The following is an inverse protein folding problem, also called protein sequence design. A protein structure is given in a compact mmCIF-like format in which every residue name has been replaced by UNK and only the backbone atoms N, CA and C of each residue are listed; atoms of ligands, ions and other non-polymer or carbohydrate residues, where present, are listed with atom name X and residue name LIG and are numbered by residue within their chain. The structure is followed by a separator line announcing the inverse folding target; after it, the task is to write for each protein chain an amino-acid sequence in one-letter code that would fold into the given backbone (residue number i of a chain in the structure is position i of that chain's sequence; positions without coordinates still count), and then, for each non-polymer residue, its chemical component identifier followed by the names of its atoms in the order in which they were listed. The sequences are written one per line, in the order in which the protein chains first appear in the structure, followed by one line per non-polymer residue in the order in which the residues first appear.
data_IF_987196214705
#
_entry.id   IF_987196214705
#
_cell.length_a   1.000
_cell.length_b   1.000
_cell.length_c   1.000
_cell.angle_alpha   90.00
_cell.angle_beta   90.00
_cell.angle_gamma   90.00
#
_symmetry.space_group_name_H-M   'P 1'
#
loop_
_entity.id
_entity.type
_entity.pdbx_description
1 polymer ?
#
# COMPACT_ATOMS: atom_id res chain seq x y z
N UNK A 1 1.64 -17.77 4.27
CA UNK A 1 2.65 -16.70 3.13
C UNK A 1 3.48 -17.29 3.00
N UNK A 2 3.72 -17.88 1.22
CA UNK A 2 4.81 -17.87 1.30
C UNK A 2 5.57 -16.60 0.37
N UNK A 3 5.61 -15.68 1.38
CA UNK A 3 6.54 -14.70 0.79
C UNK A 3 7.46 -15.37 -0.02
N UNK A 4 8.23 -14.35 -1.21
CA UNK A 4 9.06 -14.78 -2.43
C UNK A 4 9.95 -15.35 -1.55
N UNK A 5 11.22 -16.31 -2.39
CA UNK A 5 11.81 -17.09 -2.33
C UNK A 5 13.37 -16.14 -2.02
N UNK A 6 13.12 -15.42 -0.94
CA UNK A 6 14.06 -14.36 -0.92
C UNK A 6 14.88 -14.93 0.22
N UNK A 7 15.59 -15.01 0.65
CA UNK A 7 16.63 -15.91 1.90
C UNK A 7 16.75 -14.47 2.55
N UNK A 8 16.67 -14.97 3.87
CA UNK A 8 16.62 -13.75 4.85
C UNK A 8 17.85 -13.61 5.50
N UNK A 9 19.13 -14.01 4.64
CA UNK A 9 20.34 -13.49 4.89
C UNK A 9 20.34 -12.34 3.72
N UNK A 10 20.21 -12.98 2.31
CA UNK A 10 19.84 -11.56 1.38
C UNK A 10 19.42 -10.50 1.58
N UNK A 11 18.15 -10.59 2.13
CA UNK A 11 17.19 -9.92 2.77
C UNK A 11 17.86 -8.92 3.83
N UNK A 12 18.58 -8.95 4.67
CA UNK A 12 19.14 -8.71 5.71
C UNK A 12 20.61 -7.81 5.62
N UNK A 13 21.06 -8.67 4.53
CA UNK A 13 22.40 -7.65 3.93
C UNK A 13 21.91 -6.79 3.19
N UNK A 14 20.79 -7.10 2.41
CA UNK A 14 20.65 -5.27 1.93
C UNK A 14 19.98 -4.06 3.18
N UNK A 15 19.24 -4.29 3.45
CA UNK A 15 18.55 -3.99 4.52
C UNK A 15 19.93 -3.55 6.06
N UNK A 16 20.40 -4.09 5.85
CA UNK A 16 21.89 -3.09 6.54
C UNK A 16 22.59 -2.54 5.92
N UNK A 17 22.65 -2.83 4.38
CA UNK A 17 23.30 -1.60 3.63
C UNK A 17 22.17 -0.37 3.62
N UNK A 18 20.99 -0.24 4.04
CA UNK A 18 19.89 0.74 4.20
C UNK A 18 20.21 1.05 5.59
N UNK A 19 21.38 1.17 6.13
CA UNK A 19 21.32 1.75 7.54
C UNK A 19 20.48 1.14 8.70
N UNK A 20 20.13 0.07 8.02
CA UNK A 20 19.31 -0.94 9.39
C UNK A 20 20.11 -1.34 10.39
N UNK A 21 19.42 -1.07 11.70
CA UNK A 21 20.25 -1.42 12.82
C UNK A 21 20.19 -2.86 13.64
N UNK A 22 19.15 -3.81 12.71
CA UNK A 22 19.04 -4.86 13.58
C UNK A 22 19.76 -6.03 12.88
N UNK A 23 20.38 -6.95 13.95
CA UNK A 23 20.77 -8.19 13.35
C UNK A 23 20.56 -9.06 12.48
N UNK A 24 20.77 -9.78 11.53
CA UNK A 24 20.74 -11.11 11.12
C UNK A 24 19.27 -11.79 11.61
N UNK A 25 19.65 -12.11 13.10
CA UNK A 25 18.89 -13.03 14.15
C UNK A 25 17.72 -12.55 14.32
N UNK A 26 17.33 -11.08 14.71
CA UNK A 26 16.30 -10.34 15.33
C UNK A 26 15.79 -10.27 13.87
N UNK A 27 15.78 -9.72 12.94
CA UNK A 27 15.14 -10.09 11.38
C UNK A 27 14.50 -10.90 11.00
N UNK A 28 14.96 -12.37 11.46
CA UNK A 28 14.57 -13.52 11.40
C UNK A 28 13.48 -13.92 12.85
N UNK A 29 14.12 -13.32 13.93
CA UNK A 29 12.98 -13.12 15.07
C UNK A 29 11.47 -12.33 14.56
N UNK A 30 11.64 -11.34 13.86
CA UNK A 30 11.12 -10.25 13.62
C UNK A 30 10.14 -11.43 12.41
N UNK A 31 10.70 -11.97 11.50
CA UNK A 31 9.58 -12.57 10.20
C UNK A 31 9.40 -13.67 10.76
N UNK A 32 9.50 -14.58 11.94
CA UNK A 32 8.91 -15.35 12.25
C UNK A 32 7.81 -15.05 13.39
N UNK A 33 7.46 -13.60 13.96
CA UNK A 33 6.40 -12.91 14.51
C UNK A 33 6.97 -13.28 16.33
N UNK A 34 8.26 -13.20 16.53
CA UNK A 34 8.44 -13.38 17.50
C UNK A 34 9.12 -12.09 18.33
N UNK A 35 9.82 -11.60 17.50
CA UNK A 35 10.40 -9.76 17.72
C UNK A 35 9.13 -8.85 17.04
N UNK A 36 9.10 -7.57 17.56
CA UNK A 36 8.73 -6.43 17.07
C UNK A 36 9.94 -5.49 16.88
N UNK A 37 10.02 -5.07 15.57
CA UNK A 37 11.19 -4.22 15.13
C UNK A 37 9.89 -2.92 15.29
N UNK A 38 10.93 -1.64 15.69
CA UNK A 38 10.43 -0.27 15.34
C UNK A 38 9.60 0.19 14.09
N UNK A 39 8.83 1.13 13.70
CA UNK A 39 8.04 1.16 12.51
C UNK A 39 9.69 1.67 11.59
N UNK A 40 10.29 2.10 11.77
CA UNK A 40 11.70 3.13 10.23
C UNK A 40 12.13 1.48 10.30
N UNK A 41 12.62 0.14 11.25
CA UNK A 41 13.01 -0.66 10.53
C UNK A 41 12.32 -1.51 9.72
N UNK A 42 11.38 -1.63 9.74
CA UNK A 42 10.15 -2.70 9.33
C UNK A 42 10.07 -1.86 7.89
N UNK A 43 10.04 -0.69 7.56
CA UNK A 43 10.07 0.28 6.35
C UNK A 43 11.31 -0.47 5.68
N UNK A 44 12.70 -0.02 6.42
CA UNK A 44 13.72 -0.49 5.79
C UNK A 44 13.50 -1.98 4.99
N UNK A 45 13.06 -2.99 5.99
CA UNK A 45 12.44 -4.33 5.68
C UNK A 45 11.74 -4.45 4.08
N UNK A 46 10.67 -3.83 4.59
CA UNK A 46 9.89 -3.88 3.36
C UNK A 46 10.50 -3.25 1.93
N UNK A 47 11.39 -1.80 2.42
CA UNK A 47 12.20 -1.22 0.68
C UNK A 47 13.15 -2.62 0.12
N UNK A 48 13.91 -3.02 1.24
CA UNK A 48 15.13 -4.10 0.83
C UNK A 48 14.35 -5.46 0.19
N UNK A 49 13.04 -5.74 0.77
CA UNK A 49 12.20 -7.00 0.22
C UNK A 49 12.22 -6.27 -1.44
N UNK A 50 11.19 -5.20 -1.46
CA UNK A 50 10.85 -4.41 -2.78
C UNK A 50 11.92 -4.55 -3.67
N UNK A 51 13.02 -4.61 -3.16
CA UNK A 51 13.88 -4.09 -4.19
C UNK A 51 15.02 -5.67 -4.72
N UNK A 52 14.30 -6.36 -3.84
CA UNK A 52 14.92 -7.76 -4.14
C UNK A 52 13.72 -8.78 -5.17
N UNK A 53 12.90 -8.17 -4.87
CA UNK A 53 11.74 -8.38 -6.06
C UNK A 53 10.88 -7.73 -7.07
N UNK A 54 11.82 -6.60 -7.10
CA UNK A 54 11.91 -5.90 -8.65
C UNK A 54 12.57 -7.09 -9.91
N UNK A 55 13.51 -7.86 -9.68
CA UNK A 55 14.19 -8.78 -10.32
C UNK A 55 12.71 -9.85 -10.63
N UNK A 56 11.69 -9.94 -10.03
CA UNK A 56 10.64 -10.87 -10.36
C UNK A 56 10.00 -10.60 -10.68
N UNK A 57 8.52 -10.65 -11.49
CA UNK A 57 7.18 -10.03 -11.66
C UNK A 57 6.36 -10.92 -10.18
N UNK A 58 6.56 -10.17 -9.22
CA UNK A 58 5.60 -10.55 -7.80
C UNK A 58 5.23 -9.56 -6.99
N UNK A 59 4.52 -9.56 -6.28
CA UNK A 59 4.04 -8.24 -5.38
C UNK A 59 4.81 -8.37 -4.25
N UNK A 60 4.83 -6.30 -4.24
CA UNK A 60 5.70 -5.75 -2.96
C UNK A 60 5.05 -5.83 -1.54
N UNK A 61 6.02 -6.28 -1.05
CA UNK A 61 6.21 -6.15 0.37
C UNK A 61 5.24 -4.19 0.91
N UNK A 62 4.10 -4.66 1.74
CA UNK A 62 3.86 -3.36 2.57
C UNK A 62 5.00 -2.38 3.50
N UNK A 63 4.48 -1.50 3.42
CA UNK A 63 5.10 -0.16 4.56
C UNK A 63 4.11 -0.39 5.79
N UNK A 64 4.87 0.55 6.60
CA UNK A 64 3.90 0.00 7.91
C UNK A 64 2.80 1.57 7.79
N UNK A 65 2.93 2.14 7.09
CA UNK A 65 1.59 3.23 6.69
C UNK A 65 0.45 2.22 6.35
N UNK A 66 0.63 1.56 5.22
CA UNK A 66 -0.21 0.79 4.76
C UNK A 66 -1.11 -0.07 5.66
N UNK A 67 -0.86 -0.47 6.75
CA UNK A 67 -1.30 -0.68 8.13
C UNK A 67 -2.22 0.04 8.79
N UNK A 68 -2.18 1.23 8.87
CA UNK A 68 -2.75 2.47 9.06
C UNK A 68 -4.44 2.26 8.61
N UNK A 69 -4.61 2.12 7.02
CA UNK A 69 -5.61 2.35 6.46
C UNK A 69 -6.85 1.42 6.50
N UNK A 70 -7.14 0.60 7.17
CA UNK A 70 -8.27 -0.18 7.30
C UNK A 70 -8.89 0.09 8.61
N UNK A 71 -9.45 1.20 8.64
CA UNK A 71 -10.57 1.68 9.71
C UNK A 71 -11.31 2.68 9.25
N UNK A 72 -11.48 2.62 7.75
CA UNK A 72 -12.90 3.71 7.03
C UNK A 72 -13.46 2.56 6.59
N UNK A 73 -14.39 2.24 7.33
CA UNK A 73 -15.75 1.72 7.50
C UNK A 73 -16.42 2.48 6.47
N UNK A 74 -16.97 1.18 5.46
CA UNK A 74 -18.27 1.81 4.67
C UNK A 74 -18.97 2.48 5.38
N UNK A 75 -19.81 3.42 4.97
CA UNK A 75 -21.01 4.00 4.99
C UNK A 75 -21.46 4.93 3.79
N UNK A 76 -22.15 4.51 3.33
CA UNK A 76 -23.55 4.94 2.91
C UNK A 76 -23.36 5.89 1.71
N UNK A 77 -23.69 5.63 0.78
CA UNK A 77 -24.60 4.92 -0.46
C UNK A 77 -25.91 6.28 0.31
N UNK A 78 -26.00 7.03 -0.50
CA UNK A 78 -27.27 8.34 -0.93
C UNK A 78 -27.35 8.65 -2.20
N UNK A 79 -27.64 7.84 -3.02
CA UNK A 79 -28.13 8.47 -4.34
C UNK A 79 -29.30 9.66 -4.45
N UNK A 80 -28.53 10.88 -4.70
CA UNK A 80 -30.00 12.09 -4.80
C UNK A 80 -29.95 11.90 -6.21
N UNK A 81 -31.76 11.49 -6.31
CA UNK A 81 -32.15 11.28 -7.36
C UNK A 81 -33.07 13.00 -7.93
N UNK A 82 -33.12 13.14 -8.69
CA UNK A 82 -34.26 13.53 -9.78
C UNK A 82 -34.62 15.13 -9.26
N UNK A 83 -34.15 16.60 -9.73
CA UNK A 83 -35.04 17.23 -9.76
C UNK A 83 -35.07 18.11 -11.30
N UNK A 84 -35.77 17.77 -11.88
CA UNK A 84 -36.03 18.30 -13.15
C UNK A 84 -36.37 19.83 -12.96
N UNK A 85 -35.83 20.95 -13.93
CA UNK A 85 -36.95 21.95 -15.03
C UNK A 85 -35.87 22.75 -15.44
N UNK A 86 -36.14 22.62 -16.60
CA UNK A 86 -36.15 24.05 -17.80
C UNK A 86 -36.83 23.93 -19.05
N UNK A 87 -37.94 24.54 -18.36
CA UNK A 87 -39.01 24.88 -19.64
C UNK A 87 -38.55 25.93 -20.94
N UNK A 88 -38.16 24.63 -21.97
CA UNK A 88 -37.40 25.41 -22.96
C UNK A 88 -38.37 26.55 -23.98
N UNK A 89 -39.28 27.75 -23.16
CA UNK A 89 -39.70 28.33 -24.08
C UNK A 89 -38.98 29.12 -25.26
N UNK A 90 -38.84 29.28 -26.50
CA UNK A 90 -39.08 30.38 -27.77
C UNK A 90 -38.10 30.02 -28.91
N UNK A 91 -38.88 29.89 -29.64
CA UNK A 91 -38.88 30.28 -31.03
C UNK A 91 -40.08 30.59 -31.95
N UNK A 92 -40.37 32.05 -31.38
CA UNK A 92 -41.40 33.01 -32.59
C UNK A 92 -40.53 33.04 -33.92
N UNK A 93 -40.95 32.48 -34.68
CA UNK A 93 -40.02 32.56 -36.33
C UNK A 93 -40.26 33.98 -36.50
N UNK A 94 -39.12 34.30 -37.33
CA UNK A 94 -38.71 35.56 -38.21
C UNK A 94 -37.90 35.08 -39.47
N UNK A 95 -38.76 35.42 -40.74
CA UNK A 95 -37.92 35.79 -41.67
C UNK A 95 -37.98 35.61 -43.45
N UNK A 96 -38.61 36.01 -44.23
CA UNK A 96 -38.58 35.82 -45.29
C UNK A 96 -39.65 35.33 -46.45
#
# INVERSE_FOLDING_TARGET
MKAADISVPDLWLKYFGLSGDAGEYEVEAYLQGLLSLPPIQRDLLALAANELIDDLPRPRAPYSDDFNGSHHSETEDSGEKDGGDQDGGHRAGSDG
#
